data_IF_364243937035
#
_entry.id   IF_364243937035
#
_cell.length_a   1.000
_cell.length_b   1.000
_cell.length_c   1.000
_cell.angle_alpha   90.00
_cell.angle_beta   90.00
_cell.angle_gamma   90.00
#
_symmetry.space_group_name_H-M   'P 1'
#
loop_
_entity.id
_entity.type
_entity.pdbx_description
1 polymer ?
#
# COMPACT_ATOMS: atom_id res chain seq x y z
N UNK A 1 -13.12 -18.91 29.46
CA UNK A 1 -12.19 -18.35 29.16
C UNK A 1 -10.90 -17.52 28.48
N UNK A 2 -10.78 -16.31 28.82
CA UNK A 2 -9.99 -15.62 27.82
C UNK A 2 -8.65 -15.62 28.36
N UNK A 3 -8.06 -16.33 26.64
CA UNK A 3 -6.77 -16.52 26.89
C UNK A 3 -6.11 -15.20 26.90
N UNK A 4 -5.37 -15.38 28.29
CA UNK A 4 -4.15 -14.29 28.68
C UNK A 4 -3.17 -13.72 27.59
N UNK A 5 -3.03 -12.11 26.76
CA UNK A 5 -2.28 -12.29 25.66
C UNK A 5 -0.51 -12.16 26.39
N UNK A 6 0.09 -13.19 26.16
CA UNK A 6 1.56 -12.62 26.16
C UNK A 6 2.51 -11.90 25.58
N UNK A 7 1.82 -11.88 24.03
CA UNK A 7 2.76 -11.63 23.18
C UNK A 7 2.31 -10.79 22.27
N UNK A 8 2.97 -9.39 22.15
CA UNK A 8 2.11 -8.45 21.28
C UNK A 8 2.49 -8.70 19.79
N UNK A 9 2.01 -9.88 19.21
CA UNK A 9 2.31 -10.26 17.83
C UNK A 9 1.85 -8.95 16.84
N UNK A 10 1.84 -7.85 16.78
CA UNK A 10 2.02 -6.70 16.02
C UNK A 10 3.62 -6.40 15.77
N UNK A 11 4.53 -6.53 17.08
CA UNK A 11 5.89 -6.63 17.07
C UNK A 11 6.50 -7.69 16.51
N UNK A 12 5.73 -8.91 16.23
CA UNK A 12 6.66 -9.76 15.77
C UNK A 12 6.91 -9.93 14.42
N UNK A 13 7.65 -10.73 13.57
CA UNK A 13 7.86 -10.56 12.23
C UNK A 13 6.78 -11.54 11.61
N UNK A 14 6.12 -10.73 10.82
CA UNK A 14 5.27 -11.48 10.22
C UNK A 14 5.52 -12.65 9.13
N UNK A 15 6.65 -13.14 9.37
CA UNK A 15 7.04 -14.77 8.81
C UNK A 15 6.84 -15.50 10.16
N UNK A 16 7.43 -14.94 11.35
CA UNK A 16 7.13 -15.82 12.65
C UNK A 16 5.72 -15.66 12.87
N UNK A 17 4.77 -15.23 12.83
CA UNK A 17 3.45 -14.98 12.77
C UNK A 17 2.96 -16.25 11.65
N UNK A 18 3.29 -16.12 10.41
CA UNK A 18 2.86 -17.16 9.75
C UNK A 18 3.31 -18.67 10.01
N UNK A 19 4.74 -19.15 10.35
CA UNK A 19 4.99 -20.18 11.41
C UNK A 19 3.76 -20.84 12.34
N UNK A 20 3.74 -19.82 13.25
CA UNK A 20 2.47 -20.21 14.56
C UNK A 20 1.59 -20.31 13.44
N UNK A 21 0.86 -19.54 12.59
CA UNK A 21 -0.95 -20.05 12.25
C UNK A 21 -0.53 -20.92 11.30
N UNK A 22 1.03 -21.72 10.91
CA UNK A 22 0.64 -23.12 10.09
C UNK A 22 0.66 -23.92 11.38
N UNK A 23 1.30 -23.94 12.36
CA UNK A 23 1.65 -24.47 13.73
C UNK A 23 -0.28 -24.83 13.85
N UNK A 24 -0.64 -23.72 14.15
CA UNK A 24 -2.35 -23.71 14.54
C UNK A 24 -3.40 -24.43 13.74
N UNK A 25 -2.84 -24.70 12.09
CA UNK A 25 -3.68 -25.29 11.19
C UNK A 25 -3.70 -26.99 11.51
N UNK A 26 -1.98 -27.26 12.17
CA UNK A 26 -1.70 -28.49 11.87
C UNK A 26 -2.26 -29.11 13.45
N UNK A 27 -2.35 -28.25 14.57
CA UNK A 27 -3.01 -28.63 15.72
C UNK A 27 -4.46 -29.10 15.58
N UNK A 28 -5.28 -28.35 14.31
CA UNK A 28 -6.23 -28.23 14.34
C UNK A 28 -6.91 -29.40 13.21
N UNK A 29 -5.88 -29.80 12.25
CA UNK A 29 -6.14 -31.38 11.88
C UNK A 29 -5.50 -32.38 13.02
N UNK A 30 -4.71 -32.38 13.80
CA UNK A 30 -4.86 -33.57 14.83
C UNK A 30 -6.24 -33.41 15.76
N UNK A 31 -7.54 -32.82 15.91
CA UNK A 31 -8.81 -32.62 16.66
C UNK A 31 -8.74 -31.42 17.52
N UNK A 32 -7.19 -31.12 17.85
CA UNK A 32 -7.22 -30.08 19.31
C UNK A 32 -8.23 -29.26 19.12
N UNK A 33 -8.92 -28.62 20.47
CA UNK A 33 -9.48 -27.63 20.38
C UNK A 33 -9.21 -26.33 20.07
N UNK A 34 -9.65 -25.32 20.32
CA UNK A 34 -9.67 -23.94 19.93
C UNK A 34 -8.67 -23.26 21.31
N UNK A 35 -8.87 -23.61 22.35
CA UNK A 35 -8.76 -23.12 23.69
C UNK A 35 -7.19 -23.78 23.80
N UNK A 36 -6.46 -25.29 23.47
CA UNK A 36 -5.36 -25.58 23.52
C UNK A 36 -4.83 -24.94 22.12
N UNK A 37 -5.03 -24.87 20.94
CA UNK A 37 -4.44 -24.45 19.91
C UNK A 37 -3.82 -22.89 20.58
N UNK A 38 -5.12 -21.97 21.50
CA UNK A 38 -4.41 -20.77 21.86
C UNK A 38 -3.50 -20.49 22.93
N UNK A 39 -2.86 -21.50 24.13
CA UNK A 39 -2.18 -21.88 24.97
C UNK A 39 -0.92 -22.21 24.37
N UNK A 40 -0.92 -22.90 23.18
CA UNK A 40 0.22 -23.88 22.48
C UNK A 40 0.32 -22.59 21.62
N UNK A 41 -0.23 -21.71 20.85
CA UNK A 41 0.54 -20.81 20.01
C UNK A 41 0.70 -19.30 20.76
N UNK A 42 -0.20 -18.66 21.78
CA UNK A 42 -0.13 -17.80 22.46
C UNK A 42 -1.54 -16.66 21.48
N UNK A 43 -1.60 -17.34 20.66
CA UNK A 43 -2.46 -16.54 20.19
C UNK A 43 -4.33 -16.14 20.62
N UNK A 44 -4.82 -15.17 20.04
CA UNK A 44 -6.23 -15.12 20.78
C UNK A 44 -7.04 -16.01 19.86
N UNK A 45 -8.37 -16.85 20.54
CA UNK A 45 -9.33 -16.82 20.22
C UNK A 45 -9.81 -16.56 18.87
N UNK A 46 -10.16 -15.83 18.82
CA UNK A 46 -10.19 -14.40 17.17
C UNK A 46 -9.78 -14.38 16.11
N UNK A 47 -8.21 -14.76 16.78
CA UNK A 47 -6.54 -14.70 15.43
C UNK A 47 -6.92 -16.51 15.20
N UNK A 48 -6.85 -17.29 16.01
CA UNK A 48 -6.88 -18.93 15.13
C UNK A 48 -8.11 -18.79 14.89
N UNK A 49 -8.90 -18.79 14.76
CA UNK A 49 -10.86 -18.80 14.18
C UNK A 49 -10.34 -18.00 13.02
N UNK A 50 -9.99 -16.59 12.90
CA UNK A 50 -9.67 -15.97 11.53
C UNK A 50 -8.84 -16.44 10.83
N UNK A 51 -7.48 -17.64 10.95
CA UNK A 51 -6.63 -17.93 10.81
C UNK A 51 -7.35 -19.30 9.89
N UNK A 52 -8.08 -19.74 10.42
CA UNK A 52 -8.81 -21.42 9.76
C UNK A 52 -9.84 -20.71 9.17
N UNK A 53 -10.78 -19.66 9.15
CA UNK A 53 -11.57 -18.93 7.95
C UNK A 53 -10.81 -18.85 6.83
N UNK A 54 -9.60 -18.27 6.93
CA UNK A 54 -8.51 -18.09 5.99
C UNK A 54 -8.61 -19.63 5.19
N UNK A 55 -7.99 -20.21 5.79
CA UNK A 55 -7.43 -21.25 4.93
C UNK A 55 -8.47 -22.28 4.68
N UNK A 56 -9.63 -22.29 5.27
CA UNK A 56 -11.39 -23.05 4.50
C UNK A 56 -11.30 -22.15 3.08
N UNK A 57 -11.05 -21.22 3.36
CA UNK A 57 -11.45 -20.21 2.11
C UNK A 57 -10.75 -19.99 1.08
N UNK A 58 -9.22 -20.53 0.82
CA UNK A 58 -8.70 -20.13 -0.07
C UNK A 58 -7.06 -20.81 0.51
N UNK A 59 -6.81 -21.66 1.23
CA UNK A 59 -5.80 -22.72 1.85
C UNK A 59 -4.89 -22.09 2.51
N UNK A 60 -3.87 -22.39 2.05
CA UNK A 60 -2.48 -22.19 2.90
C UNK A 60 -1.72 -20.62 2.39
N UNK A 61 -2.36 -20.49 1.14
CA UNK A 61 -1.99 -19.38 0.36
C UNK A 61 -2.44 -17.44 1.09
N UNK A 62 -3.93 -18.21 1.07
CA UNK A 62 -4.86 -17.00 1.84
C UNK A 62 -4.21 -16.58 3.61
N UNK A 63 -3.68 -17.52 4.18
CA UNK A 63 -3.11 -17.62 5.37
C UNK A 63 -2.06 -16.81 5.44
N UNK A 64 -1.18 -16.78 4.43
CA UNK A 64 0.40 -15.47 3.93
C UNK A 64 -0.15 -14.13 4.69
N UNK A 65 1.04 -13.61 5.24
CA UNK A 65 0.74 -12.28 5.56
C UNK A 65 1.00 -11.46 4.23
N UNK A 66 -0.10 -10.70 3.88
CA UNK A 66 -0.41 -10.19 3.24
C UNK A 66 0.77 -8.46 3.26
N UNK A 67 1.04 -8.28 2.29
CA UNK A 67 1.97 -6.62 2.57
C UNK A 67 0.70 -5.49 3.12
N UNK A 68 1.11 -5.09 4.14
CA UNK A 68 0.84 -4.05 4.46
C UNK A 68 0.36 -2.60 3.88
N UNK A 69 -0.74 -1.88 4.21
CA UNK A 69 -0.75 -0.43 3.30
C UNK A 69 -1.23 -0.61 2.25
N UNK A 70 -1.46 0.40 1.45
CA UNK A 70 -2.61 0.62 -0.03
C UNK A 70 -1.46 0.06 -1.42
N UNK A 71 -2.24 -0.18 -1.33
CA UNK A 71 -1.70 -0.96 -2.95
C UNK A 71 -1.48 0.31 -3.76
N UNK A 72 -0.03 -0.15 -4.26
CA UNK A 72 0.36 1.08 -5.40
C UNK A 72 -0.76 1.51 -6.65
N UNK A 73 -0.98 2.92 -6.64
CA UNK A 73 -2.43 3.48 -7.48
C UNK A 73 -3.36 3.68 -6.81
N UNK A 74 -3.80 3.35 -5.63
CA UNK A 74 -5.03 3.54 -4.87
C UNK A 74 -4.80 4.99 -4.52
N UNK A 75 -6.12 5.36 -4.33
CA UNK A 75 -6.16 6.70 -4.51
C UNK A 75 -5.20 7.86 -4.80
N UNK A 76 -4.98 7.71 -5.74
CA UNK A 76 -4.28 8.61 -6.76
C UNK A 76 -5.09 9.85 -7.13
N UNK A 77 -4.47 11.17 -7.21
CA UNK A 77 -5.25 12.47 -7.63
C UNK A 77 -5.59 12.40 -8.51
N UNK A 78 -4.70 11.76 -9.73
CA UNK A 78 -4.61 11.71 -11.28
C UNK A 78 -5.04 10.13 -11.40
N UNK A 79 -5.47 9.70 -12.45
CA UNK A 79 -5.41 8.11 -13.38
C UNK A 79 -4.74 8.22 -13.76
N UNK A 80 -4.55 7.26 -14.57
CA UNK A 80 -2.92 6.70 -15.72
C UNK A 80 -3.42 7.46 -16.96
N UNK A 81 -4.26 8.25 -17.44
CA UNK A 81 -4.38 8.43 -18.60
C UNK A 81 -3.97 10.13 -18.45
N UNK A 82 -4.08 10.29 -17.48
CA UNK A 82 -4.15 12.03 -17.04
C UNK A 82 -2.86 11.91 -16.36
N UNK A 83 -1.61 10.95 -16.11
CA UNK A 83 -0.44 10.93 -16.03
C UNK A 83 0.19 10.51 -17.39
N UNK A 84 -0.40 10.23 -17.68
CA UNK A 84 0.76 9.77 -19.54
C UNK A 84 0.22 11.05 -20.42
N UNK A 85 -1.18 11.98 -20.36
CA UNK A 85 -0.86 13.16 -20.97
C UNK A 85 -0.20 14.28 -20.79
N UNK A 86 0.52 14.16 -19.01
CA UNK A 86 0.83 15.74 -18.64
C UNK A 86 2.22 15.32 -18.80
N UNK A 87 2.90 13.65 -19.01
CA UNK A 87 4.26 13.63 -19.16
C UNK A 87 4.40 13.70 -20.72
N UNK A 88 3.63 13.36 -21.69
CA UNK A 88 3.65 13.71 -23.16
C UNK A 88 3.63 15.00 -23.28
N UNK A 89 2.81 15.99 -22.51
CA UNK A 89 3.24 17.71 -22.49
C UNK A 89 4.12 17.98 -21.73
N UNK A 90 5.31 17.40 -20.63
CA UNK A 90 6.26 18.02 -20.34
C UNK A 90 7.59 17.76 -21.34
N UNK A 91 7.04 17.04 -22.13
CA UNK A 91 8.38 16.05 -23.04
C UNK A 91 8.36 17.47 -23.61
N UNK A 92 7.06 17.20 -24.98
CA UNK A 92 7.16 17.49 -26.24
C UNK A 92 6.43 19.17 -25.85
N UNK A 93 6.38 19.99 -24.94
CA UNK A 93 6.24 21.31 -24.83
C UNK A 93 7.04 21.75 -24.09
N UNK A 94 7.20 23.17 -23.89
CA UNK A 94 7.76 24.06 -23.19
C UNK A 94 6.63 24.68 -22.38
N UNK A 95 6.44 25.42 -20.56
CA UNK A 95 5.70 25.99 -20.24
C UNK A 95 5.21 27.34 -21.10
N UNK A 96 5.79 27.92 -21.89
CA UNK A 96 5.80 29.20 -22.73
C UNK A 96 4.87 28.77 -23.75
N UNK A 97 4.88 27.78 -24.31
CA UNK A 97 4.14 27.24 -25.57
C UNK A 97 2.38 26.88 -24.99
N UNK A 98 2.25 26.90 -23.68
CA UNK A 98 1.34 26.19 -23.04
C UNK A 98 0.66 27.50 -22.13
N UNK A 99 0.79 28.76 -22.43
CA UNK A 99 0.63 30.20 -21.56
C UNK A 99 0.98 29.81 -20.04
N UNK A 100 2.10 28.95 -19.82
CA UNK A 100 2.39 29.24 -18.57
C UNK A 100 3.60 30.38 -18.41
N UNK A 101 4.11 30.89 -17.43
CA UNK A 101 4.90 31.37 -16.63
C UNK A 101 6.17 30.53 -16.63
N UNK A 102 7.49 31.14 -17.12
CA UNK A 102 8.63 30.57 -17.34
C UNK A 102 8.53 29.89 -18.22
N UNK A 103 10.23 29.75 -18.83
CA UNK A 103 11.30 28.63 -19.91
C UNK A 103 10.96 27.39 -19.21
N UNK A 104 11.02 27.20 -18.24
CA UNK A 104 11.20 25.81 -17.47
C UNK A 104 10.61 24.92 -16.92
N UNK A 105 10.05 23.94 -16.81
CA UNK A 105 9.54 23.47 -16.12
C UNK A 105 9.87 23.59 -14.78
N UNK A 106 8.54 23.91 -13.71
CA UNK A 106 8.95 23.93 -12.21
C UNK A 106 7.37 22.98 -11.62
N UNK A 107 7.90 22.86 -10.23
CA UNK A 107 6.39 22.39 -9.72
C UNK A 107 5.51 22.83 -9.78
N UNK A 108 5.60 24.46 -9.37
CA UNK A 108 4.38 25.34 -9.84
C UNK A 108 3.69 25.67 -11.27
N UNK A 109 4.38 24.95 -11.93
CA UNK A 109 4.20 25.44 -13.44
C UNK A 109 3.42 24.15 -13.87
N UNK A 110 4.41 23.05 -13.59
CA UNK A 110 3.45 21.86 -13.42
C UNK A 110 1.70 21.91 -12.75
N UNK A 111 2.21 22.04 -11.85
CA UNK A 111 0.57 22.25 -10.70
C UNK A 111 -0.62 23.33 -11.64
N UNK A 112 0.17 24.17 -12.04
CA UNK A 112 -0.79 25.16 -12.72
C UNK A 112 -1.33 24.58 -14.08
N UNK A 113 -0.57 23.56 -14.95
CA UNK A 113 -1.21 22.66 -15.89
C UNK A 113 -1.90 21.65 -15.51
N UNK A 114 -2.20 21.11 -14.43
CA UNK A 114 -2.47 20.23 -14.10
C UNK A 114 -4.33 20.62 -13.96
N UNK A 115 -4.17 22.12 -13.24
CA UNK A 115 -5.38 22.88 -12.59
C UNK A 115 -6.31 23.61 -13.81
N UNK A 116 -5.27 24.00 -14.91
CA UNK A 116 -6.08 24.17 -16.55
C UNK A 116 -6.86 23.19 -16.59
N UNK A 117 -6.12 22.18 -17.32
CA UNK A 117 -6.52 21.21 -17.82
C UNK A 117 -7.76 20.06 -17.60
N UNK A 118 -7.27 19.76 -15.79
CA UNK A 118 -8.17 18.76 -15.01
C UNK A 118 -9.10 19.48 -14.45
N UNK A 119 -8.88 21.07 -13.83
CA UNK A 119 -9.93 21.19 -12.46
C UNK A 119 -8.72 20.91 -11.05
N UNK A 120 -8.26 20.32 -11.36
CA UNK A 120 -7.42 19.40 -9.59
C UNK A 120 -6.62 20.43 -8.69
N UNK A 121 -6.58 20.64 -7.51
CA UNK A 121 -5.73 21.01 -7.20
C UNK A 121 -4.95 20.47 -6.47
N UNK A 122 -3.88 20.92 -6.50
CA UNK A 122 -2.77 19.68 -5.41
C UNK A 122 -1.79 20.29 -4.48
N UNK A 123 -0.87 20.12 -3.78
CA UNK A 123 0.29 20.83 -2.73
C UNK A 123 1.58 20.25 -3.92
N UNK A 124 2.34 21.00 -4.00
CA UNK A 124 3.83 21.40 -4.73
C UNK A 124 4.59 20.25 -4.07
N UNK A 125 4.08 19.58 -3.04
CA UNK A 125 5.04 18.82 -2.40
C UNK A 125 4.29 17.15 -3.19
N UNK A 126 3.02 16.93 -3.12
CA UNK A 126 2.29 16.22 -4.44
C UNK A 126 2.61 16.00 -5.74
N UNK A 127 3.14 17.38 -6.21
CA UNK A 127 3.28 17.52 -7.61
C UNK A 127 5.05 16.77 -7.65
N UNK A 128 5.81 17.21 -6.91
CA UNK A 128 6.54 16.56 -6.66
C UNK A 128 7.06 15.62 -6.81
N UNK A 129 5.85 14.50 -5.94
CA UNK A 129 6.33 13.00 -5.91
C UNK A 129 5.87 12.26 -7.43
N UNK A 130 4.62 12.97 -7.85
CA UNK A 130 4.52 12.64 -9.23
C UNK A 130 5.54 12.61 -10.45
N UNK A 131 6.46 13.88 -10.33
CA UNK A 131 7.46 14.32 -10.90
C UNK A 131 9.02 13.21 -10.76
N UNK A 132 8.79 12.78 -9.59
CA UNK A 132 10.10 12.26 -9.03
C UNK A 132 9.19 10.18 -9.71
N UNK A 133 8.37 10.51 -9.77
CA UNK A 133 7.89 9.14 -10.13
C UNK A 133 7.70 8.67 -11.32
N UNK A 134 7.69 9.78 -12.35
CA UNK A 134 7.31 9.77 -13.81
C UNK A 134 9.07 10.24 -14.40
N UNK A 135 9.95 9.57 -13.36
CA UNK A 135 11.76 10.15 -13.38
C UNK A 135 11.64 11.27 -13.77
N UNK A 136 11.33 12.32 -13.66
CA UNK A 136 12.00 14.09 -13.96
C UNK A 136 12.34 13.82 -11.93
N UNK A 137 14.01 14.62 -13.05
CA UNK A 137 14.73 15.04 -11.68
C UNK A 137 14.79 16.75 -11.65
N UNK A 138 15.38 17.36 -10.65
CA UNK A 138 15.21 18.49 -10.46
C UNK A 138 16.57 18.84 -10.90
N UNK A 139 16.83 19.99 -11.73
CA UNK A 139 17.89 20.78 -12.60
C UNK A 139 18.30 21.68 -11.50
N UNK A 140 19.56 21.83 -11.62
CA UNK A 140 19.39 23.25 -10.79
C UNK A 140 20.87 24.34 -11.80
N UNK A 141 20.02 25.58 -11.98
CA UNK A 141 20.80 26.19 -13.15
C UNK A 141 22.49 26.71 -12.37
#
# INVERSE_FOLDING_TARGET
MKCKKETDYRRVDPKAVYELKKVALRLRRKGKEVSEICEITGFADKTVRMAFNAYDAGGIDAVKPQKRGRKAGEKRTLNQEQEQEIISMLVDHDPAQLKLKGCMWTRASVKELIKLKYGITMPNRTVGEYLHRWGFTVQRP
#
